data_IF_076793540593
#
_entry.id   IF_076793540593
#
_cell.length_a   1.000
_cell.length_b   1.000
_cell.length_c   1.000
_cell.angle_alpha   90.00
_cell.angle_beta   90.00
_cell.angle_gamma   90.00
#
_symmetry.space_group_name_H-M   'P 1'
#
loop_
_entity.id
_entity.type
_entity.pdbx_description
1 polymer ?
#
# COMPACT_ATOMS: atom_id res chain seq x y z
N UNK A 1 -6.28 -25.55 -7.53
CA UNK A 1 -6.42 -24.61 -8.27
C UNK A 1 -6.23 -24.83 -9.43
N UNK A 2 -6.57 -24.38 -10.36
CA UNK A 2 -6.28 -24.24 -11.67
C UNK A 2 -6.49 -22.44 -12.62
N UNK A 3 -5.24 -22.46 -12.95
CA UNK A 3 -5.10 -20.90 -13.30
C UNK A 3 -4.99 -21.47 -14.47
N UNK A 4 -5.75 -20.07 -15.72
CA UNK A 4 -5.33 -19.77 -16.92
C UNK A 4 -4.12 -19.23 -17.10
N UNK A 5 -3.33 -19.71 -18.13
CA UNK A 5 -2.26 -18.71 -18.85
C UNK A 5 -1.98 -18.41 -20.21
N UNK A 6 -1.61 -18.09 -20.64
CA UNK A 6 -1.13 -17.73 -22.09
C UNK A 6 -0.04 -18.36 -22.21
N UNK A 7 -0.38 -19.30 -23.60
CA UNK A 7 0.55 -20.42 -23.96
C UNK A 7 2.08 -20.00 -24.18
N UNK A 8 2.34 -18.63 -24.27
CA UNK A 8 3.86 -18.02 -24.15
C UNK A 8 4.10 -17.84 -22.61
N UNK A 9 3.54 -17.85 -22.07
CA UNK A 9 3.84 -17.69 -20.36
C UNK A 9 4.18 -18.72 -19.75
N UNK A 10 3.34 -19.92 -20.49
CA UNK A 10 3.52 -21.38 -19.83
C UNK A 10 4.67 -21.90 -20.22
N UNK A 11 5.17 -21.56 -21.73
CA UNK A 11 6.46 -21.68 -21.99
C UNK A 11 7.33 -21.68 -21.54
N UNK A 12 7.42 -20.34 -20.82
CA UNK A 12 8.53 -19.43 -20.00
C UNK A 12 8.71 -20.21 -19.05
N UNK A 13 7.38 -20.59 -18.23
CA UNK A 13 7.64 -20.65 -17.01
C UNK A 13 8.44 -22.27 -16.87
N UNK A 14 7.92 -22.81 -18.26
CA UNK A 14 8.49 -24.70 -18.12
C UNK A 14 10.39 -24.07 -18.68
N UNK A 15 10.42 -23.78 -19.31
CA UNK A 15 12.33 -23.36 -19.14
C UNK A 15 12.18 -22.75 -17.69
N UNK A 16 12.40 -22.02 -17.04
CA UNK A 16 12.68 -21.42 -15.76
C UNK A 16 12.75 -22.64 -14.64
N UNK A 17 11.18 -22.96 -14.52
CA UNK A 17 11.31 -24.25 -13.65
C UNK A 17 12.64 -25.53 -14.13
N UNK A 18 12.70 -25.31 -14.91
CA UNK A 18 13.77 -26.55 -15.75
C UNK A 18 14.89 -26.03 -15.23
N UNK A 19 15.34 -24.70 -15.30
CA UNK A 19 16.52 -24.40 -14.95
C UNK A 19 16.94 -24.61 -13.53
N UNK A 20 15.91 -23.66 -12.99
CA UNK A 20 15.77 -23.82 -11.29
C UNK A 20 16.17 -25.05 -10.59
N UNK A 21 15.09 -25.89 -11.27
CA UNK A 21 14.68 -26.95 -10.03
C UNK A 21 14.55 -28.19 -11.16
N UNK A 22 15.23 -28.34 -12.34
CA UNK A 22 14.84 -29.51 -13.15
C UNK A 22 13.66 -30.12 -13.78
N UNK A 23 13.72 -31.45 -13.66
CA UNK A 23 12.65 -32.41 -14.23
C UNK A 23 11.77 -32.93 -12.69
N UNK A 24 11.82 -31.92 -11.85
CA UNK A 24 10.41 -32.76 -10.64
C UNK A 24 9.21 -32.23 -10.81
N UNK A 25 8.33 -33.27 -11.07
CA UNK A 25 6.78 -33.07 -11.05
C UNK A 25 6.20 -32.08 -9.80
N UNK A 26 7.24 -30.96 -9.12
CA UNK A 26 6.75 -30.39 -7.85
C UNK A 26 7.19 -28.93 -8.57
N UNK A 27 8.38 -28.48 -9.61
CA UNK A 27 9.57 -27.87 -10.05
C UNK A 27 8.36 -26.72 -10.43
N UNK A 28 7.37 -26.59 -11.49
CA UNK A 28 6.32 -25.59 -11.24
C UNK A 28 5.44 -24.98 -10.78
N UNK A 29 5.08 -26.11 -9.69
CA UNK A 29 4.52 -25.37 -8.58
C UNK A 29 5.30 -24.74 -7.75
N UNK A 30 6.50 -25.23 -7.46
CA UNK A 30 7.09 -24.56 -6.38
C UNK A 30 7.64 -23.00 -7.18
N UNK A 31 7.79 -22.71 -8.38
CA UNK A 31 8.35 -21.09 -8.99
C UNK A 31 7.16 -20.48 -9.17
N UNK A 32 6.00 -21.31 -9.31
CA UNK A 32 4.66 -20.63 -9.06
C UNK A 32 4.93 -19.62 -7.85
N UNK A 33 4.93 -20.70 -6.63
CA UNK A 33 4.90 -20.03 -5.31
C UNK A 33 5.31 -19.45 -4.71
N UNK A 34 6.46 -19.40 -5.63
CA UNK A 34 7.91 -18.82 -5.18
C UNK A 34 7.82 -17.38 -5.48
N UNK A 35 7.16 -17.12 -6.91
CA UNK A 35 7.03 -15.86 -7.75
C UNK A 35 5.80 -14.99 -6.85
N UNK A 36 4.91 -16.12 -6.38
CA UNK A 36 3.31 -15.11 -6.18
C UNK A 36 3.95 -14.77 -4.51
N UNK A 37 4.82 -15.49 -3.76
CA UNK A 37 5.29 -15.29 -2.36
C UNK A 37 6.29 -13.72 -2.58
N UNK A 38 7.07 -13.92 -3.62
CA UNK A 38 7.75 -12.44 -4.14
C UNK A 38 7.07 -11.70 -4.27
N UNK A 39 6.23 -11.33 -5.11
CA UNK A 39 4.96 -11.00 -5.38
C UNK A 39 4.18 -9.87 -4.60
N UNK A 40 3.49 -10.49 -3.67
CA UNK A 40 2.84 -9.81 -2.26
C UNK A 40 4.25 -9.75 -1.20
N UNK A 41 5.41 -10.11 -1.36
CA UNK A 41 6.56 -8.92 -0.54
C UNK A 41 6.38 -8.28 -1.26
N UNK A 42 6.65 -8.20 -2.18
CA UNK A 42 6.99 -6.64 -3.48
C UNK A 42 5.72 -5.51 -2.87
N UNK A 43 4.12 -6.53 -3.71
CA UNK A 43 2.97 -5.96 -3.01
C UNK A 43 3.01 -5.24 -1.45
N UNK A 44 2.98 -5.96 -0.71
CA UNK A 44 3.24 -5.73 0.84
C UNK A 44 4.34 -4.24 0.97
N UNK A 45 5.31 -4.45 0.24
CA UNK A 45 6.62 -3.19 0.56
C UNK A 45 5.93 -1.87 -0.17
N UNK A 46 5.63 -2.27 -1.39
CA UNK A 46 5.24 -1.12 -2.44
C UNK A 46 3.71 -0.25 -1.39
N UNK A 47 2.35 -1.09 -0.99
CA UNK A 47 1.49 -1.03 -0.52
C UNK A 47 2.14 -0.08 0.92
N UNK A 48 3.24 -0.89 1.32
CA UNK A 48 3.94 -0.14 2.93
C UNK A 48 4.90 1.03 2.91
N UNK A 49 5.10 0.90 1.47
CA UNK A 49 6.55 2.22 1.01
C UNK A 49 6.19 3.48 0.17
N UNK A 50 5.15 3.38 -0.44
CA UNK A 50 4.56 4.52 -1.32
C UNK A 50 3.18 5.19 -0.84
N UNK A 51 2.13 4.60 0.12
CA UNK A 51 0.63 5.20 0.40
C UNK A 51 1.38 6.66 0.95
N UNK A 52 1.07 7.72 1.19
CA UNK A 52 0.45 8.84 2.34
C UNK A 52 0.05 8.11 3.50
N UNK A 53 1.03 8.25 4.16
CA UNK A 53 0.64 8.01 6.20
C UNK A 53 0.59 9.49 6.79
N UNK A 54 -0.90 8.79 6.82
CA UNK A 54 -1.50 10.16 7.93
C UNK A 54 -1.20 9.56 9.79
N UNK A 55 -0.72 10.40 10.51
CA UNK A 55 -0.72 10.41 11.64
C UNK A 55 -1.39 10.90 12.19
N UNK A 56 -1.91 10.49 13.65
CA UNK A 56 -2.98 11.23 14.36
C UNK A 56 -1.99 11.53 15.81
N UNK A 57 -1.84 12.82 15.62
CA UNK A 57 -0.79 13.18 17.30
C UNK A 57 -1.27 14.01 18.20
N UNK A 58 -1.55 13.94 18.99
CA UNK A 58 -2.07 14.46 20.59
C UNK A 58 -0.95 15.07 21.34
N UNK A 59 -0.06 16.44 21.02
CA UNK A 59 0.51 16.81 21.70
C UNK A 59 1.77 16.44 21.13
N UNK A 60 2.47 15.40 21.32
CA UNK A 60 3.90 15.04 21.08
C UNK A 60 3.43 13.21 20.70
N UNK A 61 2.33 12.85 21.12
CA UNK A 61 1.90 11.69 20.54
C UNK A 61 1.68 10.63 20.50
N UNK A 62 1.85 10.03 19.30
CA UNK A 62 1.47 9.42 18.39
C UNK A 62 -0.10 8.45 18.72
N UNK A 63 -0.98 8.86 18.24
CA UNK A 63 -2.34 8.22 18.83
C UNK A 63 -2.61 7.22 17.72
N UNK A 64 -2.25 7.34 16.31
CA UNK A 64 -3.24 6.53 14.82
C UNK A 64 -2.13 6.92 13.77
N UNK A 65 -2.09 5.87 12.74
CA UNK A 65 -1.12 6.02 11.96
C UNK A 65 -2.00 5.42 10.39
N UNK A 66 -2.19 5.74 10.12
CA UNK A 66 -2.84 4.98 8.57
C UNK A 66 -2.58 5.21 7.16
N UNK A 67 -2.78 4.65 6.19
CA UNK A 67 -2.34 4.80 4.66
C UNK A 67 -3.39 5.85 4.28
N UNK A 68 -5.02 5.93 4.56
CA UNK A 68 -6.15 6.87 4.33
C UNK A 68 -5.82 7.66 5.46
N UNK A 69 -7.09 9.18 5.26
CA UNK A 69 -7.86 9.75 6.20
C UNK A 69 -8.92 8.85 6.85
N UNK A 70 -10.11 8.05 5.99
CA UNK A 70 -10.98 7.41 6.30
C UNK A 70 -10.62 6.13 7.52
N UNK A 71 -9.35 5.50 6.67
CA UNK A 71 -8.70 4.56 7.78
C UNK A 71 -8.42 5.24 9.15
N UNK A 72 -7.79 6.58 9.32
CA UNK A 72 -6.94 7.55 10.45
C UNK A 72 -8.30 7.19 11.23
N UNK A 73 -9.53 7.67 10.68
CA UNK A 73 -10.88 7.93 11.58
C UNK A 73 -11.29 6.79 11.87
N UNK A 74 -11.69 5.35 11.03
CA UNK A 74 -12.49 4.75 11.29
C UNK A 74 -11.25 3.89 13.10
N UNK A 75 -9.73 3.99 12.98
CA UNK A 75 -8.62 3.57 14.10
C UNK A 75 -9.06 4.61 15.41
N UNK A 76 -9.60 6.04 14.89
CA UNK A 76 -9.98 7.09 15.74
C UNK A 76 -11.15 6.87 17.02
N UNK A 77 -12.06 6.28 16.03
CA UNK A 77 -13.50 5.86 16.39
C UNK A 77 -13.12 4.70 17.23
N UNK A 78 -12.57 3.42 16.62
CA UNK A 78 -12.55 2.12 17.30
C UNK A 78 -11.63 2.86 18.73
N UNK A 79 -10.95 3.55 18.87
CA UNK A 79 -9.90 3.78 20.03
C UNK A 79 -10.56 4.79 20.83
N UNK A 80 -11.72 5.48 20.24
CA UNK A 80 -12.26 6.42 21.07
C UNK A 80 -11.47 7.53 21.40
N UNK A 81 -11.02 7.85 20.47
CA UNK A 81 -10.29 9.25 20.70
C UNK A 81 -10.93 10.67 19.70
N UNK A 82 -11.64 11.57 21.33
CA UNK A 82 -11.70 12.50 20.32
C UNK A 82 -10.82 13.33 19.57
N UNK A 83 -11.83 13.64 18.02
CA UNK A 83 -10.62 14.39 17.03
C UNK A 83 -10.42 15.54 18.14
N UNK A 84 -10.86 16.22 18.55
CA UNK A 84 -10.92 17.73 18.92
C UNK A 84 -9.14 17.74 20.10
N UNK A 85 -8.29 18.28 19.00
CA UNK A 85 -7.04 18.46 19.96
C UNK A 85 -6.55 17.60 19.04
N UNK A 86 -6.42 17.01 18.31
CA UNK A 86 -5.50 15.97 17.60
C UNK A 86 -5.13 16.94 16.21
N UNK A 87 -3.61 16.67 15.62
CA UNK A 87 -3.17 17.24 14.43
C UNK A 87 -2.69 15.96 13.74
N UNK A 88 -3.50 16.00 11.91
CA UNK A 88 -2.78 15.34 11.76
C UNK A 88 -1.73 15.34 10.41
N UNK A 89 -0.92 14.80 10.81
CA UNK A 89 0.57 14.58 10.32
C UNK A 89 0.69 13.96 8.79
N UNK A 90 0.54 14.19 7.82
CA UNK A 90 0.85 13.66 6.21
C UNK A 90 2.46 13.80 6.13
N UNK A 91 3.17 12.18 5.24
CA UNK A 91 4.47 12.09 5.48
C UNK A 91 4.59 12.77 3.95
N UNK A 92 3.78 12.83 3.02
CA UNK A 92 3.81 13.85 1.73
C UNK A 92 3.23 15.09 1.78
N UNK A 93 4.39 16.13 1.87
CA UNK A 93 3.59 17.17 1.55
C UNK A 93 2.50 17.50 0.69
N UNK A 94 1.68 18.06 1.64
CA UNK A 94 0.26 18.47 0.92
C UNK A 94 0.36 19.58 0.86
N UNK A 95 0.89 19.91 -0.87
CA UNK A 95 1.02 21.20 -1.46
C UNK A 95 0.00 22.55 -1.19
N UNK A 96 0.26 23.07 -0.35
CA UNK A 96 -0.79 23.72 0.06
C UNK A 96 -1.59 24.33 -0.86
N UNK A 97 -2.36 23.92 -1.39
CA UNK A 97 -3.75 25.29 -2.40
C UNK A 97 -3.80 26.22 -2.04
N UNK A 98 -2.76 27.05 -2.06
CA UNK A 98 -2.59 28.61 -2.18
C UNK A 98 -4.23 29.22 -1.97
N UNK A 99 -4.33 29.74 -1.02
CA UNK A 99 -5.68 30.34 -0.70
C UNK A 99 -5.32 31.47 -1.19
N UNK A 100 -5.26 31.81 -2.46
CA UNK A 100 -5.92 32.58 -3.72
C UNK A 100 -7.25 33.55 -2.43
N UNK A 101 -6.93 34.29 -1.67
CA UNK A 101 -7.75 35.08 -1.18
C UNK A 101 -8.66 35.89 -2.41
N UNK A 102 -10.12 35.48 -2.19
CA UNK A 102 -10.87 35.95 -2.86
C UNK A 102 -11.20 37.76 -2.23
N UNK A 103 -10.24 38.69 -3.12
CA UNK A 103 -10.71 40.04 -2.48
C UNK A 103 -11.79 40.66 -2.99
N UNK A 104 -12.65 40.91 -2.96
CA UNK A 104 -13.91 41.77 -3.30
C UNK A 104 -13.57 43.07 -3.06
N UNK A 105 -13.58 43.89 -4.66
CA UNK A 105 -13.57 45.19 -4.77
C UNK A 105 -14.51 45.42 -5.31
N UNK A 106 -15.23 46.46 -3.92
CA UNK A 106 -16.55 47.15 -4.14
C UNK A 106 -16.36 48.12 -4.85
N UNK A 107 -16.58 48.65 -6.28
CA UNK A 107 -16.90 49.93 -7.52
C UNK A 107 -17.46 50.40 -6.70
#
# INVERSE_FOLDING_TARGET
>A
MTISLDDEVEEKLREVATHLYGSRKSALSNVIESALKNFFTLLDKAGSSGGVSFKAVKGDTVVAEADTLDGLAAILKEKGVEPRGLRIVSSKPISSPAHAGYRIIRA
#
